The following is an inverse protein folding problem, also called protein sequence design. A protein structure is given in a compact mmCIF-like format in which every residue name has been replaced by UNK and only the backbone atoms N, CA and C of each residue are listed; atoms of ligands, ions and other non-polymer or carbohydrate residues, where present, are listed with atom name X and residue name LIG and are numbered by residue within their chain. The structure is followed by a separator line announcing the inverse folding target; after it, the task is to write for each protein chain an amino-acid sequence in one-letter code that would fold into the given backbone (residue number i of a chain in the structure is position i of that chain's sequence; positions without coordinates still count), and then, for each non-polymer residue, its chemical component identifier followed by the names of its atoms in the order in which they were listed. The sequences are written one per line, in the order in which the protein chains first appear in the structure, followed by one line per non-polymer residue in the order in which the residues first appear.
data_IF_532976849897
#
_entry.id   IF_532976849897
#
_cell.length_a   1.000
_cell.length_b   1.000
_cell.length_c   1.000
_cell.angle_alpha   90.00
_cell.angle_beta   90.00
_cell.angle_gamma   90.00
#
_symmetry.space_group_name_H-M   'P 1'
#
loop_
_entity.id
_entity.type
_entity.pdbx_description
1 polymer ?
#
# COMPACT_ATOMS: atom_id res chain seq x y z
N UNK A 1 -20.62 13.93 32.90
CA UNK A 1 -20.22 14.41 31.85
C UNK A 1 -21.14 13.41 30.65
N UNK A 2 -22.03 14.11 30.40
CA UNK A 2 -22.84 12.93 29.18
C UNK A 2 -22.69 12.76 27.85
N UNK A 3 -20.70 13.67 27.76
CA UNK A 3 -20.40 13.62 26.43
C UNK A 3 -19.05 12.93 26.61
N UNK A 4 -18.78 12.77 28.11
CA UNK A 4 -17.44 12.04 28.06
C UNK A 4 -17.56 10.24 27.50
N UNK A 5 -16.90 10.03 26.07
CA UNK A 5 -16.94 8.92 25.80
C UNK A 5 -16.29 7.41 26.93
N UNK A 6 -17.16 6.64 27.28
CA UNK A 6 -16.78 5.69 28.65
C UNK A 6 -15.57 4.82 28.19
N UNK A 7 -15.42 5.15 26.77
CA UNK A 7 -14.33 3.60 26.30
C UNK A 7 -13.60 4.94 25.34
N UNK A 8 -12.36 5.35 25.21
CA UNK A 8 -11.94 5.63 23.77
C UNK A 8 -11.51 4.45 23.24
N UNK A 9 -11.71 4.67 22.01
CA UNK A 9 -11.62 3.83 20.85
C UNK A 9 -10.59 4.69 20.01
N UNK A 10 -9.41 4.25 20.16
CA UNK A 10 -8.22 4.59 19.29
C UNK A 10 -7.83 3.85 18.23
N UNK A 11 -7.67 3.93 16.80
CA UNK A 11 -7.12 3.05 15.46
C UNK A 11 -6.09 2.39 16.14
N UNK A 12 -4.93 3.33 16.44
CA UNK A 12 -4.05 2.69 17.01
C UNK A 12 -3.94 1.39 18.34
N UNK A 13 -4.56 1.41 18.83
CA UNK A 13 -5.18 0.80 19.97
C UNK A 13 -5.16 -1.04 19.04
N UNK A 14 -5.94 -1.05 17.90
CA UNK A 14 -6.33 -2.11 17.05
C UNK A 14 -5.17 -2.82 16.21
N UNK A 15 -4.03 -2.00 16.40
CA UNK A 15 -2.85 -2.61 15.66
C UNK A 15 -2.26 -3.49 16.54
N UNK A 16 -1.72 -4.21 15.26
CA UNK A 16 -1.42 -6.01 15.93
C UNK A 16 -0.14 -5.61 16.86
N UNK A 17 0.09 -6.26 18.11
CA UNK A 17 1.16 -6.13 18.89
C UNK A 17 1.93 -6.74 18.50
N UNK A 18 3.56 -5.88 18.40
CA UNK A 18 4.48 -6.75 17.95
C UNK A 18 4.92 -6.59 16.38
N UNK A 19 3.64 -6.54 15.66
CA UNK A 19 3.51 -6.10 14.17
C UNK A 19 4.41 -4.78 13.79
N UNK A 20 4.21 -4.74 11.97
CA UNK A 20 4.70 -3.45 11.35
C UNK A 20 3.47 -2.79 11.57
N UNK A 21 3.73 -1.36 11.59
CA UNK A 21 2.80 -0.47 10.82
C UNK A 21 3.56 0.91 10.35
N UNK A 22 2.82 0.92 9.32
CA UNK A 22 3.73 2.10 8.07
C UNK A 22 2.68 3.07 8.31
N UNK A 23 3.36 4.52 8.01
CA UNK A 23 2.28 5.86 7.77
C UNK A 23 2.29 6.00 6.21
N UNK A 24 1.62 5.31 5.32
CA UNK A 24 1.47 6.02 4.38
C UNK A 24 1.22 7.23 3.87
N UNK A 25 1.32 8.12 2.75
CA UNK A 25 1.41 9.13 2.20
C UNK A 25 0.98 9.36 1.00
N UNK A 26 0.28 9.52 0.29
CA UNK A 26 -0.12 9.78 -1.36
C UNK A 26 -0.48 11.02 -2.06
N UNK A 27 0.11 11.11 -2.96
CA UNK A 27 -0.14 12.36 -3.67
C UNK A 27 -0.09 12.56 -4.85
N UNK A 28 -1.05 13.46 -6.07
CA UNK A 28 -1.19 12.65 -7.33
C UNK A 28 0.29 13.60 -7.37
N UNK A 29 0.90 13.42 -8.43
CA UNK A 29 2.11 14.13 -9.23
C UNK A 29 1.89 15.28 -10.34
N UNK A 30 1.89 16.58 -10.24
CA UNK A 30 1.64 17.48 -11.02
C UNK A 30 2.16 17.22 -12.41
N UNK A 31 1.59 17.70 -13.52
CA UNK A 31 1.78 17.40 -14.94
C UNK A 31 2.58 18.29 -15.71
N UNK A 32 3.51 18.50 -16.49
CA UNK A 32 3.87 19.62 -16.84
C UNK A 32 3.94 19.95 -18.37
N UNK A 33 3.34 21.06 -18.51
CA UNK A 33 2.76 21.63 -17.63
C UNK A 33 1.33 21.69 -17.07
N UNK A 34 1.87 22.07 -15.92
CA UNK A 34 0.21 22.19 -14.59
C UNK A 34 -0.79 22.47 -15.25
N UNK A 35 -1.70 21.47 -15.21
CA UNK A 35 -3.27 21.49 -15.57
C UNK A 35 -4.28 21.94 -14.95
N UNK A 36 -4.92 22.63 -15.21
CA UNK A 36 -6.23 23.34 -13.89
C UNK A 36 -6.73 22.96 -13.00
N UNK A 37 -7.09 21.12 -13.79
CA UNK A 37 -7.22 19.81 -12.82
C UNK A 37 -6.34 19.43 -11.52
N UNK A 38 -5.42 19.59 -11.62
CA UNK A 38 -4.04 19.44 -10.99
C UNK A 38 -3.97 20.02 -9.36
N UNK A 39 -3.75 18.96 -8.06
CA UNK A 39 -4.44 19.58 -7.52
C UNK A 39 -3.29 18.57 -6.66
N UNK A 40 -1.98 19.35 -6.71
CA UNK A 40 -0.68 18.89 -6.20
C UNK A 40 -0.37 19.22 -4.34
N UNK A 41 -2.07 19.71 -4.14
CA UNK A 41 -2.02 20.06 -2.56
C UNK A 41 -2.53 18.95 -1.90
N UNK A 42 -3.19 18.34 -2.81
CA UNK A 42 -4.01 17.31 -1.71
C UNK A 42 -3.62 15.84 -1.27
N UNK A 43 -3.09 15.27 -0.38
CA UNK A 43 -2.71 14.50 0.36
C UNK A 43 -3.93 13.45 0.87
N UNK A 44 -3.42 12.28 0.77
CA UNK A 44 -4.40 11.07 1.32
C UNK A 44 -3.61 10.74 2.28
N UNK A 45 -3.55 10.44 3.78
CA UNK A 45 -2.87 9.56 4.85
C UNK A 45 -3.48 7.85 4.93
N UNK A 46 -2.81 7.30 5.06
CA UNK A 46 -3.40 6.02 4.99
C UNK A 46 -2.33 5.13 6.32
N UNK A 47 -2.40 3.95 6.24
CA UNK A 47 -1.92 3.14 7.63
C UNK A 47 -2.03 1.94 7.14
N UNK A 48 -0.40 0.90 6.77
CA UNK A 48 -0.29 0.01 6.45
C UNK A 48 0.03 -1.00 7.73
N UNK A 49 -0.43 -2.26 8.16
CA UNK A 49 0.18 -2.69 8.80
C UNK A 49 0.28 -4.46 8.52
N UNK A 50 1.18 -4.63 8.93
CA UNK A 50 1.40 -6.40 9.26
C UNK A 50 0.98 -6.50 10.95
N UNK A 51 0.51 -8.12 11.01
CA UNK A 51 0.95 -8.62 11.66
C UNK A 51 2.20 -9.07 12.13
N UNK A 52 2.59 -9.80 13.53
CA UNK A 52 4.08 -10.53 13.46
C UNK A 52 4.18 -11.41 12.49
N UNK A 53 3.70 -12.08 12.63
CA UNK A 53 4.12 -13.43 11.61
C UNK A 53 4.03 -13.03 9.98
N UNK A 54 3.01 -11.92 9.32
CA UNK A 54 3.24 -11.47 8.58
C UNK A 54 4.20 -10.37 8.51
N UNK A 55 4.61 -9.86 9.54
CA UNK A 55 5.75 -9.20 9.34
C UNK A 55 7.29 -9.92 9.14
N UNK A 56 7.03 -11.26 9.42
CA UNK A 56 8.55 -12.12 9.55
C UNK A 56 8.36 -12.63 8.02
N UNK A 57 7.13 -12.40 7.20
CA UNK A 57 6.95 -13.01 5.68
C UNK A 57 8.17 -11.75 4.77
N UNK A 58 8.32 -10.74 5.33
CA UNK A 58 9.26 -9.68 4.29
C UNK A 58 10.87 -10.35 5.00
N UNK A 59 11.30 -11.20 5.82
CA UNK A 59 12.31 -11.70 6.00
C UNK A 59 12.62 -13.27 4.40
N UNK A 60 13.87 -13.07 3.83
CA UNK A 60 14.05 -14.26 3.80
C UNK A 60 14.83 -15.80 4.63
N UNK A 61 14.33 -16.87 3.72
CA UNK A 61 14.96 -17.44 4.83
C UNK A 61 16.63 -17.66 5.71
N UNK A 62 17.63 -17.58 4.49
CA UNK A 62 18.81 -17.14 4.66
C UNK A 62 19.38 -15.77 4.95
N UNK A 63 19.69 -15.76 5.99
CA UNK A 63 20.31 -14.47 6.02
C UNK A 63 21.69 -14.16 6.12
N UNK A 64 21.68 -14.09 4.69
CA UNK A 64 23.22 -13.55 3.70
C UNK A 64 23.08 -12.71 2.62
N UNK A 65 24.27 -12.14 2.48
CA UNK A 65 24.17 -10.56 1.80
C UNK A 65 23.83 -11.69 -0.14
N UNK A 66 23.08 -11.14 -0.83
CA UNK A 66 22.87 -11.78 -1.59
C UNK A 66 21.05 -12.27 -2.17
N UNK A 67 21.30 -12.93 -0.90
CA UNK A 67 20.18 -13.91 -1.01
C UNK A 67 18.56 -12.62 -1.67
N UNK A 68 17.86 -13.36 -2.04
CA UNK A 68 16.42 -12.89 -2.41
C UNK A 68 15.14 -13.83 -2.26
N UNK A 69 14.42 -13.13 -1.93
CA UNK A 69 12.88 -14.11 -1.50
C UNK A 69 12.05 -13.10 -2.18
N UNK A 70 10.97 -13.69 -2.84
CA UNK A 70 9.55 -13.48 -3.22
C UNK A 70 8.83 -13.48 -2.07
N UNK A 71 8.07 -12.32 -1.78
CA UNK A 71 7.18 -12.07 -0.75
C UNK A 71 5.89 -12.95 -1.04
N UNK A 72 5.34 -13.53 0.14
CA UNK A 72 4.13 -14.12 -0.17
C UNK A 72 3.30 -13.61 -1.03
N UNK A 73 1.99 -14.39 -1.25
CA UNK A 73 0.56 -13.52 -1.76
C UNK A 73 -0.11 -12.45 -0.73
N UNK A 74 -0.13 -13.03 0.36
CA UNK A 74 -0.60 -12.40 1.89
C UNK A 74 -0.02 -10.87 1.68
N UNK A 75 1.22 -10.77 1.82
CA UNK A 75 2.10 -9.34 1.50
C UNK A 75 1.43 -8.71 0.57
N UNK A 76 1.74 -9.22 -0.97
CA UNK A 76 1.17 -9.07 -2.16
C UNK A 76 -0.09 -8.10 -2.07
N UNK A 77 -0.85 -9.03 -1.80
CA UNK A 77 -2.60 -8.83 -1.49
C UNK A 77 -2.83 -7.50 -0.53
N UNK A 78 -2.02 -7.37 0.52
CA UNK A 78 -2.11 -6.61 1.14
C UNK A 78 -1.89 -5.10 0.49
N UNK A 79 -0.51 -4.92 -0.07
CA UNK A 79 -0.15 -4.23 -0.59
C UNK A 79 -1.20 -3.56 -1.71
N UNK A 80 -1.36 -4.49 -3.20
CA UNK A 80 -1.54 -4.30 -4.49
C UNK A 80 -3.38 -4.28 -4.43
N UNK A 81 -4.04 -4.70 -3.20
CA UNK A 81 -5.34 -4.38 -3.49
C UNK A 81 -5.77 -3.55 -2.69
N UNK A 82 -5.24 -3.07 -1.30
CA UNK A 82 -5.87 -2.46 -0.20
C UNK A 82 -5.09 -1.04 -0.02
N UNK A 83 -4.15 -1.20 -0.58
CA UNK A 83 -3.09 0.18 0.01
C UNK A 83 -2.13 0.70 -1.23
N UNK A 84 -1.98 0.24 -2.53
CA UNK A 84 -2.09 1.00 -4.01
C UNK A 84 -3.07 1.27 -4.50
N UNK A 85 -4.06 1.93 -4.27
CA UNK A 85 -5.07 2.08 -4.97
C UNK A 85 -5.06 3.60 -5.28
N UNK A 86 -6.42 4.06 -5.74
CA UNK A 86 -6.21 5.43 -6.21
C UNK A 86 -7.26 6.20 -5.37
N UNK A 87 -7.03 6.75 -4.07
CA UNK A 87 -7.85 7.16 -3.17
C UNK A 87 -6.90 8.97 -2.62
N UNK A 88 -6.32 9.52 -3.79
CA UNK A 88 -6.12 10.89 -3.28
C UNK A 88 -7.12 11.87 -3.55
N UNK A 89 -8.19 12.33 -4.42
CA UNK A 89 -9.37 12.20 -4.61
C UNK A 89 -10.90 12.34 -4.00
N UNK A 90 -10.81 10.70 -3.48
CA UNK A 90 -11.91 10.21 -2.68
C UNK A 90 -11.67 8.79 -2.30
N UNK A 91 -12.53 8.39 -2.74
CA UNK A 91 -12.96 6.97 -1.67
C UNK A 91 -12.82 6.10 -2.70
N UNK A 92 -12.26 4.95 -2.81
CA UNK A 92 -11.89 3.77 -3.93
C UNK A 92 -12.36 2.73 -2.90
N UNK A 93 -12.94 1.32 -3.70
CA UNK A 93 -12.98 -0.38 -3.14
C UNK A 93 -11.79 -0.68 -3.76
N UNK A 94 -11.34 -1.55 -2.88
CA UNK A 94 -10.35 -2.49 -2.85
C UNK A 94 -10.15 -3.21 -4.09
N UNK A 95 -8.96 -3.65 -5.00
CA UNK A 95 -8.72 -4.31 -5.86
C UNK A 95 -9.62 -5.93 -5.49
N UNK A 96 -10.49 -6.55 -6.55
CA UNK A 96 -10.99 -8.22 -5.75
C UNK A 96 -9.26 -8.97 -6.18
N UNK A 97 -9.64 -9.95 -5.94
CA UNK A 97 -8.04 -11.00 -6.11
C UNK A 97 -8.05 -11.02 -7.57
N UNK A 98 -8.96 -11.89 -8.56
CA UNK A 98 -9.05 -11.62 -9.69
C UNK A 98 -8.54 -10.20 -10.88
N UNK A 99 -8.63 -9.28 -10.20
CA UNK A 99 -8.15 -8.03 -10.64
C UNK A 99 -6.79 -7.94 -10.56
N UNK A 100 -6.13 -8.47 -10.20
CA UNK A 100 -4.74 -8.04 -9.67
C UNK A 100 -4.19 -9.05 -10.98
N UNK A 101 -3.50 -8.30 -12.10
CA UNK A 101 -3.42 -9.18 -13.07
C UNK A 101 -1.68 -9.81 -13.16
N UNK A 102 -0.62 -8.80 -12.77
CA UNK A 102 0.58 -8.94 -12.07
C UNK A 102 0.63 -8.15 -10.93
N UNK A 103 1.54 -9.06 -10.02
CA UNK A 103 2.07 -8.71 -8.73
C UNK A 103 3.36 -9.49 -8.55
N UNK A 104 4.26 -8.57 -8.30
CA UNK A 104 5.64 -9.06 -8.12
C UNK A 104 6.47 -7.89 -6.77
N UNK A 105 6.86 -8.81 -5.97
CA UNK A 105 6.98 -8.21 -4.66
C UNK A 105 8.25 -9.05 -3.94
N UNK A 106 9.65 -8.70 -3.82
CA UNK A 106 10.55 -9.39 -3.60
C UNK A 106 11.36 -8.27 -2.61
N UNK A 107 12.36 -9.26 -1.55
CA UNK A 107 12.70 -8.72 -1.38
C UNK A 107 14.56 -9.10 -0.91
N UNK A 108 15.85 -8.31 -1.16
CA UNK A 108 16.88 -9.24 -1.23
C UNK A 108 17.93 -8.02 0.07
N UNK A 109 18.72 -9.28 0.36
CA UNK A 109 19.77 -8.86 1.02
C UNK A 109 20.94 -8.09 0.91
N UNK A 110 21.22 -6.43 1.43
CA UNK A 110 21.96 -6.09 0.54
C UNK A 110 23.30 -6.31 1.58
N UNK A 111 23.13 -5.76 3.00
CA UNK A 111 24.21 -5.71 3.96
C UNK A 111 23.15 -6.82 5.30
N UNK A 112 24.63 -7.63 5.86
CA UNK A 112 24.16 -7.95 7.29
C UNK A 112 25.09 -8.16 7.98
N UNK A 113 24.79 -7.88 9.30
CA UNK A 113 26.36 -8.08 10.54
C UNK A 113 25.68 -8.67 11.68
N UNK A 114 26.54 -8.90 12.91
CA UNK A 114 25.72 -9.24 13.84
C UNK A 114 24.64 -8.66 15.11
N UNK A 115 24.35 -7.54 14.49
CA UNK A 115 23.32 -6.94 15.26
C UNK A 115 21.90 -6.72 14.11
N UNK A 116 22.11 -6.47 12.41
CA UNK A 116 21.31 -5.91 11.75
C UNK A 116 21.69 -6.78 10.79
N UNK A 117 20.31 -7.03 8.91
CA UNK A 117 20.24 -6.93 7.76
C UNK A 117 19.41 -5.74 7.56
N UNK A 118 20.12 -5.24 6.50
CA UNK A 118 19.62 -4.48 5.57
C UNK A 118 18.99 -4.96 4.09
N UNK A 119 17.75 -4.61 4.22
CA UNK A 119 17.02 -5.53 2.67
C UNK A 119 16.65 -4.42 1.91
N UNK A 120 17.00 -4.35 0.99
CA UNK A 120 16.23 -3.89 -0.50
C UNK A 120 15.11 -4.42 -0.79
N UNK A 121 14.33 -3.09 -0.76
CA UNK A 121 12.48 -4.45 -1.64
C UNK A 121 12.28 -3.70 -2.61
N UNK A 122 11.87 -4.45 -3.36
CA UNK A 122 11.61 -3.81 -5.35
C UNK A 122 9.99 -4.75 -5.97
N UNK A 123 9.49 -3.89 -6.55
CA UNK A 123 7.92 -4.91 -6.72
C UNK A 123 7.58 -3.99 -8.18
N UNK A 124 6.54 -4.78 -8.60
CA UNK A 124 5.98 -3.96 -9.76
C UNK A 124 4.59 -4.66 -9.57
N UNK A 125 3.13 -4.19 -9.90
CA UNK A 125 1.83 -4.55 -9.92
C UNK A 125 1.31 -4.08 -11.02
N UNK A 126 0.05 -4.56 -11.95
CA UNK A 126 -1.13 -4.48 -12.17
C UNK A 126 -2.12 -4.72 -12.13
N UNK A 127 -3.44 -3.87 -11.90
CA UNK A 127 -3.97 -4.08 -11.48
C UNK A 127 -5.17 -3.43 -12.42
N UNK A 128 -6.52 -4.15 -12.85
CA UNK A 128 -7.28 -3.94 -14.03
C UNK A 128 -8.91 -4.08 -13.05
N UNK A 129 -10.01 -3.56 -12.81
CA UNK A 129 -10.93 -3.50 -12.90
C UNK A 129 -11.74 -3.10 -13.60
N UNK A 130 -13.25 -3.91 -13.83
CA UNK A 130 -14.01 -3.72 -14.87
C UNK A 130 -15.79 -3.25 -14.57
N UNK A 131 -16.23 -2.27 -14.96
CA UNK A 131 -17.75 -2.26 -14.86
C UNK A 131 -17.51 -1.19 -13.99
N UNK A 132 -18.87 -0.72 -13.12
CA UNK A 132 -19.27 0.63 -12.55
C UNK A 132 -18.52 0.24 -11.04
N UNK A 133 -17.33 1.00 -10.24
CA UNK A 133 -17.47 1.14 -8.98
C UNK A 133 -18.15 1.40 -8.48
N UNK A 134 -19.00 1.35 -7.00
CA UNK A 134 -20.14 1.38 -6.64
C UNK A 134 -19.34 1.07 -5.27
N UNK A 135 -19.44 2.89 -4.68
CA UNK A 135 -18.98 2.73 -2.65
C UNK A 135 -20.96 2.96 -2.28
N UNK A 136 -20.90 1.99 -1.55
CA UNK A 136 -22.10 1.79 -1.22
C UNK A 136 -23.18 1.69 -2.30
N UNK A 137 -24.91 1.75 -1.46
CA UNK A 137 -26.40 1.61 -2.18
C UNK A 137 -26.51 2.57 -3.43
N UNK A 138 -25.38 3.68 -3.24
CA UNK A 138 -26.12 4.93 -3.80
C UNK A 138 -26.29 4.51 -5.13
N UNK A 139 -27.00 5.09 -5.82
CA UNK A 139 -28.05 4.70 -7.01
C UNK A 139 -27.45 6.47 -7.85
N UNK A 140 -26.83 7.20 -7.83
CA UNK A 140 -26.51 8.29 -7.80
C UNK A 140 -25.42 8.10 -9.01
N UNK A 141 -24.96 6.49 -9.57
CA UNK A 141 -24.32 6.33 -10.41
C UNK A 141 -24.12 6.79 -12.09
N UNK A 142 -23.65 7.41 -12.37
CA UNK A 142 -24.15 6.63 -13.89
C UNK A 142 -23.45 6.02 -14.43
N UNK A 143 -24.24 4.56 -15.34
CA UNK A 143 -24.08 3.78 -15.62
C UNK A 143 -22.95 3.67 -16.44
N UNK A 144 -21.26 4.18 -16.22
CA UNK A 144 -20.39 3.71 -16.94
C UNK A 144 -19.77 2.79 -16.96
N UNK A 145 -19.59 1.86 -17.30
CA UNK A 145 -18.91 1.19 -17.51
C UNK A 145 -17.13 1.54 -17.63
N UNK A 146 -16.17 1.70 -16.72
CA UNK A 146 -15.34 2.28 -16.77
C UNK A 146 -14.35 1.33 -16.19
N UNK A 147 -13.01 1.09 -17.06
CA UNK A 147 -12.27 0.26 -16.71
C UNK A 147 -11.37 1.10 -16.05
N UNK A 148 -11.08 0.73 -14.44
CA UNK A 148 -10.09 1.24 -13.60
C UNK A 148 -8.43 0.31 -13.72
N UNK A 149 -7.57 0.93 -13.98
CA UNK A 149 -6.27 0.54 -14.34
C UNK A 149 -5.51 1.18 -13.48
N UNK A 150 -4.36 0.57 -12.55
CA UNK A 150 -3.65 1.07 -11.71
C UNK A 150 -2.37 0.23 -11.93
N UNK A 151 -0.89 0.47 -12.47
CA UNK A 151 0.41 -0.21 -12.75
C UNK A 151 1.05 0.99 -11.35
N UNK A 152 1.69 0.08 -10.89
CA UNK A 152 2.77 0.41 -10.05
C UNK A 152 4.32 -0.20 -9.96
N UNK A 153 5.42 0.77 -9.67
CA UNK A 153 6.84 0.03 -9.09
C UNK A 153 7.01 0.78 -7.72
N UNK A 154 7.49 0.10 -7.28
CA UNK A 154 7.58 -0.44 -5.62
C UNK A 154 9.92 -0.23 -5.71
N UNK A 155 9.78 0.50 -5.03
CA UNK A 155 11.30 0.73 -4.17
C UNK A 155 11.47 0.77 -2.80
N UNK A 156 11.96 0.24 -1.99
CA UNK A 156 12.03 0.40 -0.62
C UNK A 156 13.30 0.41 -0.23
N UNK A 157 13.84 0.10 1.20
CA UNK A 157 14.39 -0.58 2.05
C UNK A 157 13.87 -0.51 3.52
N UNK A 158 14.75 -1.66 4.05
CA UNK A 158 14.76 -1.79 5.90
C UNK A 158 15.80 -1.92 6.41
N UNK A 159 15.74 -1.82 7.98
CA UNK A 159 16.15 -2.78 8.58
C UNK A 159 15.94 -3.29 9.63
N UNK A 160 16.33 -4.50 9.73
CA UNK A 160 15.59 -5.26 10.95
C UNK A 160 16.88 -5.76 11.51
N UNK A 161 16.43 -5.42 13.22
CA UNK A 161 17.43 -6.02 14.04
C UNK A 161 17.30 -7.22 14.41
N UNK A 162 18.18 -7.97 14.30
CA UNK A 162 18.45 -9.56 14.31
C UNK A 162 18.21 -10.23 15.91
N UNK A 163 18.60 -9.07 17.13
CA UNK A 163 18.48 -9.52 18.47
C UNK A 163 17.02 -8.73 18.96
N UNK A 164 16.53 -7.46 18.56
CA UNK A 164 15.26 -7.53 19.11
C UNK A 164 13.83 -8.08 17.92
N UNK A 165 14.59 -8.74 17.22
CA UNK A 165 13.48 -8.99 16.17
C UNK A 165 12.31 -8.54 15.85
N UNK A 166 12.57 -6.62 15.42
CA UNK A 166 11.97 -5.97 15.04
C UNK A 166 12.69 -4.94 13.84
N UNK A 167 11.66 -4.75 12.42
CA UNK A 167 12.56 -3.41 11.84
C UNK A 167 12.18 -1.91 12.60
N UNK A 168 13.36 -1.61 12.43
CA UNK A 168 13.78 -0.59 13.25
C UNK A 168 14.06 0.74 12.23
N UNK A 169 13.64 0.39 10.68
CA UNK A 169 13.38 1.37 9.55
C UNK A 169 12.96 0.31 8.55
N UNK A 170 11.42 1.08 8.11
CA UNK A 170 10.99 0.37 7.10
C UNK A 170 10.41 1.49 5.80
N UNK A 171 10.66 1.32 4.62
CA UNK A 171 10.23 2.74 3.54
C UNK A 171 9.92 2.20 2.37
N UNK A 172 8.92 2.43 1.95
CA UNK A 172 8.21 1.97 0.60
C UNK A 172 7.90 3.50 -0.35
N UNK A 173 8.47 3.47 -1.65
CA UNK A 173 8.10 4.27 -2.28
C UNK A 173 7.53 3.86 -3.59
N UNK A 174 5.87 4.03 -3.95
CA UNK A 174 5.25 3.42 -4.80
C UNK A 174 4.99 4.42 -6.37
N UNK A 175 5.30 4.22 -7.37
CA UNK A 175 4.89 5.32 -8.22
C UNK A 175 4.14 4.64 -9.01
N UNK A 176 3.04 5.14 -8.96
CA UNK A 176 1.55 4.97 -9.73
C UNK A 176 1.43 5.94 -11.09
N UNK A 177 1.04 4.56 -12.32
CA UNK A 177 0.10 5.04 -13.29
C UNK A 177 -1.58 4.97 -13.21
N UNK A 178 -2.17 5.34 -13.68
CA UNK A 178 -3.44 4.81 -13.31
C UNK A 178 -4.29 5.47 -14.30
N UNK A 179 -5.42 4.63 -14.88
CA UNK A 179 -6.60 5.25 -15.59
C UNK A 179 -8.15 4.60 -15.41
N UNK A 180 -8.99 5.72 -15.64
CA UNK A 180 -10.40 5.26 -15.21
C UNK A 180 -10.45 6.57 -13.98
N UNK A 181 -11.95 5.90 -13.73
CA UNK A 181 -12.15 6.93 -12.30
C UNK A 181 -13.56 6.22 -11.78
N UNK A 182 -13.51 6.09 -10.78
CA UNK A 182 -14.43 6.04 -9.63
C UNK A 182 -15.92 6.80 -9.60
N UNK A 183 -16.66 6.43 -8.77
CA UNK A 183 -18.06 7.40 -8.65
C UNK A 183 -17.29 8.38 -8.05
N UNK A 184 -16.58 8.63 -7.39
CA UNK A 184 -15.83 9.90 -6.57
C UNK A 184 -14.06 10.40 -6.32
N UNK A 185 -13.82 9.30 -7.53
CA UNK A 185 -12.23 10.00 -7.46
C UNK A 185 -12.63 10.06 -9.18
N UNK A 186 -13.13 10.71 -10.06
CA UNK A 186 -12.75 11.32 -11.43
C UNK A 186 -11.66 12.01 -12.07
N UNK A 187 -11.05 11.53 -12.48
CA UNK A 187 -10.03 12.05 -13.90
C UNK A 187 -10.61 12.22 -15.02
N UNK A 188 -10.19 12.94 -15.84
CA UNK A 188 -10.17 12.78 -17.14
C UNK A 188 -9.16 13.25 -17.65
#
# INVERSE_FOLDING_TARGET
DKFSPKVSHRWEDSYPENGLVLKGAKADLLSDPPRFSDRGDRWNMDHVWFSEEEMRLWLPEKHVVGESHECPQILKDRLFRYHIVNNVRGQTLPFAAEEIKEADLSVRVTEINDKKMVLKITGESNAVAKGPWLLGENIWTPPHDLDHEIKSKILGNATYDLKKKEFIHFELVALCKWRGKTQNNGRN
#
